data_IF_164543628244
#
_entry.id   IF_164543628244
#
_cell.length_a   1.000
_cell.length_b   1.000
_cell.length_c   1.000
_cell.angle_alpha   90.00
_cell.angle_beta   90.00
_cell.angle_gamma   90.00
#
_symmetry.space_group_name_H-M   'P 1'
#
loop_
_entity.id
_entity.type
_entity.pdbx_description
1 polymer ?
#
# COMPACT_ATOMS: atom_id res chain seq x y z
N UNK A 1 7.05 0.17 -15.08
CA UNK A 1 6.99 -1.22 -14.65
C UNK A 1 6.02 -1.15 -13.51
N UNK A 2 5.39 -2.13 -13.06
CA UNK A 2 4.76 -2.13 -12.55
C UNK A 2 5.34 -2.63 -11.02
N UNK A 3 5.12 -1.64 -9.79
CA UNK A 3 5.79 -2.06 -8.48
C UNK A 3 5.21 -2.74 -7.79
N UNK A 4 4.35 -3.23 -8.14
CA UNK A 4 3.03 -4.26 -7.14
C UNK A 4 4.22 -5.45 -7.79
N UNK A 5 4.28 -6.34 -7.29
CA UNK A 5 4.14 -8.26 -7.35
C UNK A 5 3.42 -8.91 -5.95
N UNK A 6 2.72 -9.47 -7.62
CA UNK A 6 1.83 -10.67 -7.01
C UNK A 6 3.02 -12.12 -6.83
N UNK A 7 2.69 -12.86 -5.76
CA UNK A 7 3.55 -14.01 -5.59
C UNK A 7 2.53 -15.17 -5.11
N UNK A 8 2.78 -16.40 -5.32
CA UNK A 8 2.21 -17.41 -4.50
C UNK A 8 3.22 -17.77 -3.66
N UNK A 9 3.17 -17.99 -2.25
CA UNK A 9 4.70 -18.28 -1.66
C UNK A 9 4.31 -19.95 -1.46
N UNK A 10 3.15 -20.18 -0.94
CA UNK A 10 2.61 -21.75 -0.82
C UNK A 10 1.25 -21.90 -1.51
N UNK A 11 0.82 -22.77 -1.82
CA UNK A 11 -0.39 -23.21 -3.12
C UNK A 11 -1.62 -22.61 -2.13
N UNK A 12 -1.94 -22.31 -2.98
CA UNK A 12 -3.12 -21.07 -2.26
C UNK A 12 -3.19 -20.28 -1.26
N UNK A 13 -2.23 -19.44 -1.42
CA UNK A 13 -1.78 -18.46 -0.47
C UNK A 13 -1.00 -17.81 -1.12
N UNK A 14 -1.26 -16.24 -1.30
CA UNK A 14 -0.76 -15.35 -2.06
C UNK A 14 -0.03 -14.14 -1.22
N UNK A 15 1.29 -13.39 -2.35
CA UNK A 15 1.77 -12.11 -1.25
C UNK A 15 1.96 -10.76 -2.20
N UNK A 16 1.35 -9.69 -2.04
CA UNK A 16 1.23 -8.49 -2.73
C UNK A 16 2.68 -8.03 -2.03
N UNK A 17 3.42 -7.54 -2.75
CA UNK A 17 4.64 -6.76 -2.59
C UNK A 17 5.08 -5.32 -3.35
N UNK A 18 6.01 -5.07 -2.36
CA UNK A 18 6.41 -3.54 -3.17
C UNK A 18 7.19 -3.36 -2.27
N UNK A 19 8.37 -2.86 -3.04
CA UNK A 19 9.87 -2.76 -2.60
C UNK A 19 9.88 -1.07 -2.24
N UNK A 20 9.90 -0.40 -1.08
CA UNK A 20 10.46 0.31 -0.60
C UNK A 20 11.26 1.34 -0.93
N UNK A 21 10.86 2.90 -1.56
CA UNK A 21 12.23 3.57 -2.09
C UNK A 21 12.22 3.24 -3.69
N UNK A 22 11.28 2.13 -4.13
CA UNK A 22 11.36 2.37 -5.59
C UNK A 22 10.53 2.53 -6.73
N UNK A 23 9.65 3.46 -6.19
CA UNK A 23 8.36 4.24 -6.25
C UNK A 23 8.52 5.29 -7.18
N UNK A 24 7.72 6.27 -8.19
CA UNK A 24 7.95 7.49 -8.94
C UNK A 24 7.65 8.57 -7.96
N UNK A 25 6.72 8.14 -6.88
CA UNK A 25 6.08 9.20 -5.79
C UNK A 25 7.15 9.17 -4.57
N UNK A 26 8.04 8.44 -4.71
CA UNK A 26 9.14 8.78 -3.34
C UNK A 26 9.46 9.84 -2.75
N UNK A 27 10.10 10.76 -3.25
CA UNK A 27 10.32 12.29 -3.14
C UNK A 27 9.05 12.84 -3.20
N UNK A 28 8.11 12.63 -3.75
CA UNK A 28 6.82 13.67 -3.47
C UNK A 28 6.39 13.01 -1.87
N UNK A 29 6.58 11.81 -1.45
CA UNK A 29 6.52 11.47 0.32
C UNK A 29 7.19 11.99 0.95
N UNK A 30 8.63 11.97 0.80
CA UNK A 30 9.59 12.58 1.59
C UNK A 30 9.19 14.33 1.77
N UNK A 31 8.66 14.56 0.43
CA UNK A 31 8.40 16.36 0.92
C UNK A 31 7.03 16.59 1.54
N UNK A 32 6.21 15.69 1.71
CA UNK A 32 5.71 15.44 3.46
C UNK A 32 6.04 15.01 4.25
N UNK A 33 7.03 14.70 4.73
CA UNK A 33 7.92 14.58 5.85
C UNK A 33 7.70 13.29 6.34
N UNK A 34 7.01 12.17 5.15
CA UNK A 34 7.08 10.69 5.60
C UNK A 34 8.29 10.31 4.76
N UNK A 35 8.44 8.99 5.27
CA UNK A 35 9.22 7.83 4.56
C UNK A 35 9.02 6.68 3.88
N UNK A 36 9.17 6.91 2.20
CA UNK A 36 8.31 5.89 1.91
C UNK A 36 8.62 4.31 1.95
N UNK A 37 8.74 4.05 2.92
CA UNK A 37 8.94 2.44 3.97
C UNK A 37 7.64 1.67 3.56
N UNK A 38 8.01 0.33 4.41
CA UNK A 38 7.04 -0.15 4.57
C UNK A 38 5.53 -0.23 5.35
N UNK A 39 5.86 0.47 6.17
CA UNK A 39 4.80 0.60 7.52
C UNK A 39 4.43 2.17 6.09
N UNK A 40 4.83 2.78 6.06
CA UNK A 40 3.79 3.81 5.03
C UNK A 40 3.33 3.48 4.16
N UNK A 41 3.61 2.36 3.31
CA UNK A 41 2.71 2.25 2.08
C UNK A 41 1.40 1.09 2.85
N UNK A 42 1.53 0.33 3.72
CA UNK A 42 0.66 -0.22 5.01
C UNK A 42 0.02 0.40 5.57
N UNK A 43 0.04 1.88 5.78
CA UNK A 43 -0.63 2.64 6.49
C UNK A 43 -1.79 3.50 5.44
N UNK A 44 -1.15 3.88 3.67
CA UNK A 44 -1.82 4.47 2.54
C UNK A 44 -2.65 2.93 2.33
N UNK A 45 -2.58 1.86 2.86
CA UNK A 45 -2.94 0.78 2.08
C UNK A 45 -4.29 0.52 2.52
N UNK A 46 -4.21 0.61 4.42
CA UNK A 46 -5.12 0.45 5.44
C UNK A 46 -6.07 2.04 5.01
N UNK A 47 -5.45 2.88 4.86
CA UNK A 47 -6.47 4.05 4.40
C UNK A 47 -7.58 3.77 3.45
N UNK A 48 -6.89 3.48 2.27
CA UNK A 48 -7.62 3.41 0.81
C UNK A 48 -9.02 2.15 0.90
N UNK A 49 -8.31 1.11 1.49
CA UNK A 49 -9.57 0.24 2.08
C UNK A 49 -10.38 0.66 2.34
N UNK A 50 -10.34 1.08 4.12
CA UNK A 50 -11.40 1.95 4.66
C UNK A 50 -12.18 2.91 4.00
N UNK A 51 -11.79 3.79 3.10
CA UNK A 51 -11.76 4.59 2.34
C UNK A 51 -13.18 4.94 1.12
N UNK A 52 -11.92 3.72 -0.11
CA UNK A 52 -12.66 3.52 -1.44
C UNK A 52 -12.48 2.61 -1.43
N UNK A 53 -12.29 0.85 -0.54
CA UNK A 53 -12.31 -0.19 -0.86
C UNK A 53 -13.04 -1.02 -0.09
N UNK A 54 -13.65 -0.52 0.61
CA UNK A 54 -14.38 -1.17 1.95
C UNK A 54 -14.81 -2.91 1.41
N UNK A 55 -15.07 -3.44 0.58
CA UNK A 55 -15.54 -5.12 0.03
C UNK A 55 -13.94 -5.99 0.67
N UNK A 56 -12.74 -4.90 0.30
CA UNK A 56 -11.47 -5.58 0.49
C UNK A 56 -11.21 -5.81 2.25
N UNK A 57 -12.09 -5.16 3.23
CA UNK A 57 -11.96 -5.67 4.67
C UNK A 57 -11.73 -6.99 4.82
N UNK A 58 -10.33 -7.21 5.64
CA UNK A 58 -10.40 -8.32 6.38
C UNK A 58 -10.61 -9.83 5.20
N UNK A 59 -9.88 -9.37 4.16
CA UNK A 59 -9.85 -9.93 3.32
C UNK A 59 -8.26 -10.79 3.01
N UNK A 60 -7.25 -10.46 3.72
CA UNK A 60 -5.97 -9.99 3.42
C UNK A 60 -5.45 -9.33 5.00
N UNK A 61 -4.43 -9.81 5.03
CA UNK A 61 -3.46 -9.24 6.55
C UNK A 61 -2.21 -8.71 5.96
N UNK A 62 -1.53 -7.75 6.67
CA UNK A 62 -0.37 -7.05 6.47
C UNK A 62 0.86 -7.88 7.48
N UNK A 63 2.03 -7.74 6.61
CA UNK A 63 3.46 -8.06 7.21
C UNK A 63 4.23 -7.05 7.05
N UNK A 64 4.39 -5.51 7.12
CA UNK A 64 5.71 -5.02 6.67
C UNK A 64 6.96 -4.91 7.12
N UNK A 65 7.70 -4.81 6.28
CA UNK A 65 9.04 -4.22 6.77
C UNK A 65 9.33 -2.96 6.51
N UNK A 66 10.60 -2.18 7.32
CA UNK A 66 11.10 -1.09 6.51
C UNK A 66 11.29 -1.21 5.21
N UNK A 67 12.18 -2.26 4.59
CA UNK A 67 12.30 -2.11 3.37
C UNK A 67 11.36 -2.56 2.58
N UNK A 68 9.97 -2.99 2.48
CA UNK A 68 9.16 -3.54 2.17
C UNK A 68 7.58 -3.45 2.59
N UNK A 69 6.67 -3.30 1.36
CA UNK A 69 5.01 -3.71 2.25
C UNK A 69 4.69 -5.45 1.89
N UNK A 70 4.19 -5.83 2.40
CA UNK A 70 3.67 -7.04 2.34
C UNK A 70 2.36 -7.56 2.64
N UNK A 71 1.28 -7.33 1.56
CA UNK A 71 -0.32 -7.93 2.05
C UNK A 71 -0.22 -9.07 1.72
N UNK A 72 -0.91 -10.24 2.56
CA UNK A 72 -0.67 -11.55 2.07
C UNK A 72 -2.52 -12.31 2.62
N UNK A 73 -2.49 -13.35 1.83
CA UNK A 73 -3.52 -13.90 1.86
C UNK A 73 -4.07 -15.36 1.55
N UNK A 74 -5.26 -15.65 1.36
CA UNK A 74 -6.17 -16.54 0.61
C UNK A 74 -6.54 -16.04 -0.32
N UNK A 75 -7.46 -15.05 -0.85
CA UNK A 75 -7.67 -14.53 -1.59
C UNK A 75 -7.36 -13.71 -2.53
N UNK A 76 -6.43 -14.24 -3.48
CA UNK A 76 -5.96 -13.85 -4.81
C UNK A 76 -6.88 -12.73 -5.50
N UNK A 77 -8.26 -12.35 -5.92
CA UNK A 77 -8.69 -11.39 -5.93
C UNK A 77 -8.45 -10.02 -5.51
N UNK A 78 -8.59 -10.30 -4.26
CA UNK A 78 -8.71 -8.95 -3.26
C UNK A 78 -7.08 -8.44 -2.74
N UNK A 79 -5.73 -9.55 -3.53
CA UNK A 79 -4.50 -8.99 -3.51
C UNK A 79 -4.58 -8.56 -4.80
N UNK A 80 -5.07 -8.67 -6.26
CA UNK A 80 -5.09 -8.45 -7.23
C UNK A 80 -5.27 -6.52 -7.19
N UNK A 81 -7.01 -6.75 -6.61
CA UNK A 81 -7.77 -5.75 -6.52
C UNK A 81 -7.02 -4.53 -5.76
N UNK A 82 -6.34 -4.96 -4.27
CA UNK A 82 -5.27 -4.14 -3.75
C UNK A 82 -4.33 -3.57 -4.36
N UNK A 83 -3.24 -4.56 -5.37
CA UNK A 83 -2.58 -4.27 -6.05
C UNK A 83 -2.86 -3.44 -6.70
N UNK A 84 -3.71 -3.16 -7.83
CA UNK A 84 -4.33 -2.40 -9.07
C UNK A 84 -4.21 -0.82 -8.42
N UNK A 85 -5.11 -0.79 -7.42
CA UNK A 85 -5.54 0.06 -6.30
C UNK A 85 -3.75 1.12 -6.23
N UNK A 86 -3.09 0.20 -5.18
CA UNK A 86 -1.83 0.57 -4.95
C UNK A 86 -1.03 1.09 -6.15
N UNK A 87 -1.03 0.36 -7.03
CA UNK A 87 -0.35 0.52 -8.49
C UNK A 87 -0.72 1.80 -8.94
N UNK A 88 -2.28 2.56 -8.92
CA UNK A 88 -2.35 3.89 -9.16
C UNK A 88 -1.42 5.20 -8.09
N UNK A 89 -1.63 4.98 -7.07
CA UNK A 89 -1.00 5.43 -5.85
C UNK A 89 0.08 5.98 -6.08
N UNK A 90 1.34 4.69 -5.95
CA UNK A 90 2.60 4.75 -6.51
C UNK A 90 3.43 5.19 -7.87
N UNK A 91 2.14 5.73 -8.17
CA UNK A 91 2.33 5.90 -9.80
C UNK A 91 2.02 7.69 -10.26
N UNK A 92 1.21 8.48 -9.10
CA UNK A 92 0.68 9.84 -9.08
C UNK A 92 0.88 10.78 -8.14
N UNK A 93 1.69 11.44 -8.27
CA UNK A 93 1.82 12.32 -7.11
C UNK A 93 0.89 12.94 -6.68
N UNK A 94 0.01 13.35 -7.10
CA UNK A 94 -1.58 13.97 -6.89
C UNK A 94 -2.00 13.55 -5.66
N UNK A 95 -2.43 12.27 -6.42
CA UNK A 95 -2.68 11.51 -5.47
C UNK A 95 -1.89 10.83 -4.44
N UNK A 96 -0.92 10.17 -3.71
CA UNK A 96 -0.25 9.73 -2.70
C UNK A 96 -0.43 11.20 -1.86
N UNK A 97 -0.42 12.65 -2.87
CA UNK A 97 -0.40 14.23 -1.84
C UNK A 97 -1.98 14.19 -1.07
N UNK A 98 -2.72 13.48 -1.84
CA UNK A 98 -4.25 13.94 -1.41
C UNK A 98 -4.64 12.40 -0.26
N UNK A 99 -3.75 11.73 -0.73
CA UNK A 99 -4.09 10.33 0.39
C UNK A 99 -3.80 10.88 2.04
N UNK A 100 -2.72 11.11 1.53
CA UNK A 100 -1.58 11.51 2.93
C UNK A 100 -1.82 13.19 3.66
N UNK A 101 -2.42 13.76 3.32
CA UNK A 101 -3.34 15.05 3.46
C UNK A 101 -5.01 14.40 4.33
N UNK A 102 -5.43 13.61 3.21
CA UNK A 102 -6.98 13.13 4.39
C UNK A 102 -6.65 11.84 5.61
N UNK A 103 -5.47 11.31 5.03
CA UNK A 103 -4.87 10.55 6.37
C UNK A 103 -4.77 11.06 7.29
N UNK A 104 -4.02 12.38 7.33
CA UNK A 104 -3.84 13.21 7.97
C UNK A 104 -4.84 14.40 9.57
N UNK A 105 -5.59 14.26 8.11
CA UNK A 105 -7.12 14.80 8.83
C UNK A 105 -7.63 13.94 9.51
N UNK A 106 -7.65 13.27 8.95
CA UNK A 106 -8.64 11.87 9.83
C UNK A 106 -7.43 11.26 11.21
N UNK A 107 -6.74 12.35 11.61
CA UNK A 107 -5.88 11.50 12.63
C UNK A 107 -5.35 10.52 12.60
N UNK A 108 -4.84 9.70 11.10
CA UNK A 108 -4.54 8.58 10.99
C UNK A 108 -2.47 8.59 10.72
N UNK A 109 -2.56 7.70 11.98
CA UNK A 109 -0.92 7.64 11.71
C UNK A 109 0.26 6.96 10.45
N UNK A 110 1.04 7.14 9.49
CA UNK A 110 0.98 6.45 8.32
C UNK A 110 2.02 5.57 8.17
N UNK A 111 2.85 5.79 9.57
CA UNK A 111 4.41 5.34 9.59
C UNK A 111 4.29 4.37 10.79
N UNK A 112 3.33 3.93 11.64
CA UNK A 112 3.37 3.18 12.02
C UNK A 112 2.62 1.55 12.07
#
# INVERSE_FOLDING_TARGET
MTPLKLVETVPGSFSLLLDAGTTQVDEAVRQLGHEPHGYFWTGIARFLVSTEAASLEGRFSYDPEAGMFCAYGKDRAALEELGALLSAVTRDEDRVRTLVADAQAAGIDLDD
#
